data_IF_198009539747
#
_entry.id   IF_198009539747
#
_cell.length_a   1.000
_cell.length_b   1.000
_cell.length_c   1.000
_cell.angle_alpha   90.00
_cell.angle_beta   90.00
_cell.angle_gamma   90.00
#
_symmetry.space_group_name_H-M   'P 1'
#
loop_
_entity.id
_entity.type
_entity.pdbx_description
1 polymer ?
#
# COMPACT_ATOMS: atom_id res chain seq x y z
N UNK A 1 -29.95 41.28 38.31
CA UNK A 1 -28.47 41.06 38.76
C UNK A 1 -28.79 39.35 39.07
N UNK A 2 -28.15 38.58 38.26
CA UNK A 2 -28.03 37.41 39.00
C UNK A 2 -26.64 36.64 38.01
N UNK A 3 -25.84 36.64 39.02
CA UNK A 3 -24.31 35.57 38.31
C UNK A 3 -24.15 34.73 37.86
N UNK A 4 -23.92 34.53 36.25
CA UNK A 4 -23.37 33.33 35.92
C UNK A 4 -22.22 32.68 36.39
N UNK A 5 -23.13 30.67 36.70
CA UNK A 5 -22.09 30.18 36.91
C UNK A 5 -21.09 29.55 35.94
N UNK A 6 -19.66 29.59 36.64
CA UNK A 6 -18.62 28.98 36.42
C UNK A 6 -18.26 28.05 34.89
N UNK A 7 -16.89 28.52 33.98
CA UNK A 7 -16.80 27.73 33.18
C UNK A 7 -16.14 26.16 33.70
N UNK A 8 -16.75 25.05 33.12
CA UNK A 8 -16.02 23.69 33.22
C UNK A 8 -15.01 23.74 32.71
N UNK A 9 -13.99 22.63 33.25
CA UNK A 9 -12.67 22.87 32.70
C UNK A 9 -12.42 22.00 31.17
N UNK A 10 -11.64 22.10 30.34
CA UNK A 10 -11.32 21.84 29.48
C UNK A 10 -10.88 19.73 29.73
N UNK A 11 -11.69 19.27 28.76
CA UNK A 11 -10.91 17.58 28.50
C UNK A 11 -9.74 17.81 27.59
N UNK A 12 -9.00 17.88 28.96
CA UNK A 12 -7.27 16.95 27.83
C UNK A 12 -7.51 16.47 26.63
N UNK A 13 -7.46 16.71 25.45
CA UNK A 13 -6.90 15.44 24.46
C UNK A 13 -6.06 14.43 24.55
N UNK A 14 -6.20 13.72 24.77
CA UNK A 14 -5.08 12.79 25.66
C UNK A 14 -4.79 12.19 23.66
N UNK A 15 -3.20 13.06 23.64
CA UNK A 15 -2.55 12.40 22.49
C UNK A 15 -2.33 11.16 22.99
N UNK A 16 -3.25 10.54 21.39
CA UNK A 16 -2.71 8.91 21.27
C UNK A 16 -1.29 9.28 20.69
N UNK A 17 -0.30 8.50 21.43
CA UNK A 17 0.94 8.24 21.41
C UNK A 17 1.12 7.45 19.93
N UNK A 18 1.71 8.37 18.77
CA UNK A 18 1.92 7.51 17.75
C UNK A 18 2.48 5.88 17.73
N UNK A 19 1.84 5.01 17.69
CA UNK A 19 2.49 3.90 17.91
C UNK A 19 3.34 3.77 16.52
N UNK A 20 4.59 3.77 17.25
CA UNK A 20 5.63 3.64 16.17
C UNK A 20 5.43 1.93 15.49
N UNK A 21 5.96 2.14 14.06
CA UNK A 21 5.69 1.38 13.32
C UNK A 21 6.73 0.22 14.03
N UNK A 22 6.39 -1.03 14.11
CA UNK A 22 7.10 -1.74 14.32
C UNK A 22 7.47 -2.35 12.97
N UNK A 23 8.52 -2.18 12.57
CA UNK A 23 9.38 -2.28 11.56
C UNK A 23 9.85 -3.76 12.37
N UNK A 24 8.93 -4.74 12.27
CA UNK A 24 9.19 -6.20 12.27
C UNK A 24 10.53 -6.96 11.18
N UNK A 25 11.69 -6.73 11.35
CA UNK A 25 12.53 -7.27 10.24
C UNK A 25 12.17 -8.61 10.15
N UNK A 26 11.60 -9.36 9.18
CA UNK A 26 11.35 -10.59 9.68
C UNK A 26 12.67 -11.05 8.47
N UNK A 27 13.65 -11.85 9.41
CA UNK A 27 14.75 -12.74 8.61
C UNK A 27 14.19 -12.90 7.76
N UNK A 28 14.28 -12.46 6.52
CA UNK A 28 14.19 -13.02 5.07
C UNK A 28 15.46 -12.60 4.45
N UNK A 29 16.66 -12.65 5.00
CA UNK A 29 17.97 -11.72 4.16
C UNK A 29 18.50 -11.99 2.75
N UNK A 30 17.80 -13.30 2.25
CA UNK A 30 18.11 -13.89 0.99
C UNK A 30 16.66 -13.55 0.02
N UNK A 31 15.51 -14.02 0.29
CA UNK A 31 14.40 -13.62 -0.44
C UNK A 31 14.09 -12.04 -0.43
N UNK A 32 14.06 -10.98 0.56
CA UNK A 32 14.09 -9.71 0.53
C UNK A 32 15.58 -9.63 -0.25
N UNK A 33 16.05 -9.62 -0.15
CA UNK A 33 17.16 -9.35 -0.88
C UNK A 33 17.06 -9.56 -2.81
N UNK A 34 16.53 -10.58 -2.59
CA UNK A 34 16.33 -10.95 -4.21
C UNK A 34 15.31 -10.01 -5.31
N UNK A 35 14.18 -10.03 -3.87
CA UNK A 35 13.40 -9.46 -4.21
C UNK A 35 13.94 -8.04 -4.94
N UNK A 36 14.03 -7.32 -3.73
CA UNK A 36 14.83 -6.03 -4.11
C UNK A 36 15.77 -6.04 -5.37
N UNK A 37 16.71 -6.89 -5.42
CA UNK A 37 17.71 -7.28 -6.80
C UNK A 37 17.07 -7.18 -8.28
N UNK A 38 15.79 -7.52 -8.09
CA UNK A 38 14.93 -7.67 -9.28
C UNK A 38 14.29 -6.92 -9.33
N UNK A 39 13.43 -5.92 -8.75
CA UNK A 39 12.99 -4.91 -8.90
C UNK A 39 13.93 -3.48 -9.74
N UNK A 40 15.16 -3.40 -9.12
CA UNK A 40 16.11 -2.57 -9.38
C UNK A 40 16.36 -2.89 -10.78
N UNK A 41 16.86 -4.33 -11.03
CA UNK A 41 16.64 -4.52 -12.48
C UNK A 41 15.55 -4.35 -13.55
N UNK A 42 14.50 -4.76 -12.82
CA UNK A 42 13.01 -4.27 -13.93
C UNK A 42 13.09 -2.53 -13.91
N UNK A 43 13.50 -1.45 -13.08
CA UNK A 43 13.64 -0.22 -12.83
C UNK A 43 14.76 0.33 -14.14
N UNK A 44 15.71 -0.23 -14.14
CA UNK A 44 17.21 -0.64 -15.05
C UNK A 44 16.57 -1.02 -16.65
N UNK A 45 15.94 -1.56 -16.74
CA UNK A 45 15.66 -2.51 -17.92
C UNK A 45 14.53 -1.21 -18.63
N UNK A 46 13.66 -0.94 -17.67
CA UNK A 46 12.78 0.68 -17.90
C UNK A 46 12.91 1.94 -18.52
N UNK A 47 14.38 2.26 -17.53
CA UNK A 47 15.26 3.53 -17.82
C UNK A 47 15.66 3.48 -19.00
N UNK A 48 16.31 1.92 -19.60
CA UNK A 48 17.11 1.93 -20.91
C UNK A 48 15.82 1.21 -21.86
N UNK A 49 14.76 1.64 -21.63
CA UNK A 49 13.37 1.72 -22.67
C UNK A 49 13.31 0.12 -23.12
N UNK A 50 13.59 -1.06 -22.25
CA UNK A 50 13.13 -1.80 -22.61
C UNK A 50 12.39 -2.47 -21.81
N UNK A 51 11.35 -2.96 -22.66
CA UNK A 51 9.83 -3.52 -21.85
C UNK A 51 9.64 -4.90 -21.76
N UNK A 52 10.58 -5.56 -22.12
CA UNK A 52 10.49 -6.78 -22.12
C UNK A 52 11.19 -8.20 -21.32
N UNK A 53 11.67 -7.14 -20.61
CA UNK A 53 12.68 -7.37 -19.45
C UNK A 53 11.75 -8.84 -18.72
N UNK A 54 10.59 -9.33 -18.68
CA UNK A 54 9.97 -10.17 -18.20
C UNK A 54 8.51 -10.88 -19.12
N UNK A 55 8.52 -12.26 -19.58
CA UNK A 55 7.67 -12.49 -19.93
C UNK A 55 6.57 -11.97 -18.80
N UNK A 56 4.86 -12.88 -20.25
CA UNK A 56 3.68 -12.08 -19.70
C UNK A 56 3.27 -12.73 -18.72
N UNK A 57 3.78 -13.98 -18.46
CA UNK A 57 3.46 -15.25 -17.58
C UNK A 57 3.89 -14.75 -15.91
N UNK A 58 5.69 -14.14 -16.24
CA UNK A 58 6.01 -13.81 -14.94
C UNK A 58 5.78 -12.83 -14.68
N UNK A 59 5.22 -11.57 -15.23
CA UNK A 59 4.68 -10.47 -14.89
C UNK A 59 3.49 -10.72 -14.04
N UNK A 60 2.79 -11.11 -14.65
CA UNK A 60 1.64 -11.97 -14.19
C UNK A 60 1.06 -12.89 -12.89
N UNK A 61 2.18 -13.55 -12.16
CA UNK A 61 2.68 -14.34 -11.22
C UNK A 61 3.34 -13.15 -10.00
N UNK A 62 4.34 -12.50 -11.32
CA UNK A 62 4.95 -11.74 -9.77
C UNK A 62 4.11 -10.59 -8.87
N UNK A 63 2.78 -9.66 -10.08
CA UNK A 63 1.63 -9.03 -9.76
C UNK A 63 0.57 -9.67 -8.52
N UNK A 64 0.31 -11.19 -9.09
CA UNK A 64 -0.10 -11.65 -8.03
C UNK A 64 0.56 -12.14 -6.74
N UNK A 65 1.55 -12.65 -6.35
CA UNK A 65 2.28 -12.96 -5.65
C UNK A 65 2.51 -11.37 -4.87
N UNK A 66 2.55 -10.29 -5.43
CA UNK A 66 2.74 -8.97 -4.59
C UNK A 66 1.21 -8.57 -4.11
N UNK A 67 0.13 -8.63 -4.95
CA UNK A 67 -0.81 -8.59 -4.43
C UNK A 67 -1.61 -9.17 -3.01
N UNK A 68 -0.99 -10.63 -3.26
CA UNK A 68 -1.52 -11.77 -2.13
C UNK A 68 -1.02 -10.64 -1.29
N UNK A 69 0.30 -10.59 -0.72
CA UNK A 69 1.46 -10.73 0.44
C UNK A 69 1.26 -9.38 1.39
N UNK A 70 0.73 -8.49 0.00
CA UNK A 70 0.03 -7.38 0.81
C UNK A 70 -1.22 -7.11 1.30
N UNK A 71 -2.12 -7.90 0.65
CA UNK A 71 -3.58 -7.98 1.40
C UNK A 71 -3.35 -8.82 2.85
N UNK A 72 -2.50 -9.74 3.10
CA UNK A 72 -2.08 -10.61 4.07
C UNK A 72 -1.69 -9.77 4.86
N UNK A 73 -0.85 -8.81 5.03
CA UNK A 73 0.40 -7.79 5.51
C UNK A 73 -1.22 -6.56 6.27
N UNK A 74 -2.00 -6.23 5.49
CA UNK A 74 -3.65 -5.59 5.99
C UNK A 74 -4.15 -6.21 6.39
N UNK A 75 -4.56 -7.33 5.98
CA UNK A 75 -5.28 -7.52 7.07
C UNK A 75 -4.70 -8.31 8.18
N UNK A 76 -3.64 -8.52 8.65
CA UNK A 76 -2.79 -9.08 9.87
C UNK A 76 -2.74 -7.22 10.18
N UNK A 77 -3.55 -6.26 10.43
CA UNK A 77 -3.56 -4.81 10.99
C UNK A 77 -2.30 -3.97 10.53
N UNK A 78 -1.06 -4.42 9.67
CA UNK A 78 -0.29 -3.48 9.38
C UNK A 78 -0.75 -2.18 8.64
N UNK A 79 -0.61 -1.42 9.15
CA UNK A 79 -0.31 0.10 8.24
C UNK A 79 0.54 0.18 7.46
N UNK A 80 0.51 -0.56 6.67
CA UNK A 80 1.67 -0.33 4.88
C UNK A 80 1.42 0.47 4.08
N UNK A 81 1.83 1.55 3.33
CA UNK A 81 1.56 1.65 1.86
C UNK A 81 2.21 0.52 1.29
N UNK A 82 1.28 -0.01 -0.15
CA UNK A 82 2.04 -0.56 -0.94
C UNK A 82 3.28 -0.26 -1.95
N UNK A 83 3.03 0.73 -2.14
CA UNK A 83 4.87 1.80 -2.72
C UNK A 83 5.28 2.84 -1.76
N UNK A 84 6.46 3.18 -1.43
CA UNK A 84 7.15 4.22 -1.00
C UNK A 84 6.57 5.62 -1.09
N UNK A 85 6.38 6.36 0.04
CA UNK A 85 5.76 7.94 -0.02
C UNK A 85 6.63 8.79 -1.11
N UNK A 86 8.21 8.20 -1.24
CA UNK A 86 8.49 9.13 -2.65
C UNK A 86 9.28 8.03 -3.86
N UNK A 87 9.60 8.27 -4.96
CA UNK A 87 10.26 7.70 -5.94
C UNK A 87 9.52 6.15 -5.92
N UNK A 88 8.35 5.64 -5.95
CA UNK A 88 8.17 4.48 -6.15
C UNK A 88 7.97 4.07 -7.85
N UNK A 89 6.31 4.86 -8.08
CA UNK A 89 6.09 5.11 -8.79
C UNK A 89 4.78 6.41 -9.46
N UNK A 90 4.69 6.93 -10.65
CA UNK A 90 4.26 7.78 -10.90
C UNK A 90 2.45 7.55 -10.72
N UNK A 91 1.75 8.72 -10.70
CA UNK A 91 0.32 8.95 -10.52
C UNK A 91 -0.24 8.27 -11.44
N UNK A 92 0.35 8.32 -12.78
CA UNK A 92 -0.02 7.46 -13.78
C UNK A 92 -0.27 6.23 -14.38
N UNK A 93 1.25 5.67 -13.87
CA UNK A 93 1.57 3.85 -13.21
C UNK A 93 0.98 3.36 -12.32
N UNK A 94 0.43 4.32 -11.21
CA UNK A 94 -0.70 3.79 -10.36
C UNK A 94 -1.59 4.11 -11.10
N UNK A 95 -2.52 4.54 -11.57
CA UNK A 95 -3.30 4.56 -12.63
C UNK A 95 -3.72 3.47 -13.30
N UNK A 96 -2.60 3.20 -14.11
CA UNK A 96 -2.81 2.24 -14.89
C UNK A 96 -2.97 0.50 -14.80
N UNK A 97 -2.01 0.55 -13.15
CA UNK A 97 -1.99 -0.67 -12.67
C UNK A 97 -2.99 -1.38 -12.43
N UNK A 98 -4.06 -0.54 -11.45
CA UNK A 98 -4.73 -0.43 -10.69
C UNK A 98 -6.52 -0.74 -11.52
N UNK A 99 -6.08 -0.14 -12.92
CA UNK A 99 -7.03 -0.04 -13.05
C UNK A 99 -6.97 -1.39 -14.46
N UNK A 100 -5.86 -2.09 -14.74
CA UNK A 100 -5.26 -3.68 -14.75
C UNK A 100 -6.34 -4.81 -14.12
N UNK A 101 -5.15 -4.24 -12.82
CA UNK A 101 -5.93 -5.37 -11.90
C UNK A 101 -7.78 -5.48 -11.53
N UNK A 102 -8.40 -4.32 -11.46
CA UNK A 102 -9.81 -4.15 -11.23
C UNK A 102 -9.92 -5.00 -13.02
N UNK A 103 -9.51 -5.03 -13.79
CA UNK A 103 -9.89 -5.44 -15.21
C UNK A 103 -10.32 -6.88 -14.86
N UNK A 104 -8.82 -7.02 -14.49
CA UNK A 104 -8.19 -8.49 -14.08
C UNK A 104 -9.08 -9.56 -13.36
N UNK A 105 -9.42 -8.66 -12.53
CA UNK A 105 -10.43 -9.67 -11.08
C UNK A 105 -12.24 -9.21 -11.75
N UNK A 106 -12.38 -8.84 -12.69
CA UNK A 106 -13.37 -8.22 -13.03
C UNK A 106 -14.66 -7.45 -12.47
N UNK A 107 -13.91 -6.32 -11.60
CA UNK A 107 -14.82 -5.45 -10.85
C UNK A 107 -14.59 -3.97 -11.39
N UNK A 108 -15.32 -3.51 -10.91
CA UNK A 108 -15.74 -2.16 -11.52
C UNK A 108 -15.13 -0.67 -10.37
N UNK A 109 -14.51 -0.30 -10.26
CA UNK A 109 -13.97 1.09 -9.66
C UNK A 109 -14.71 1.36 -8.84
N UNK A 110 -16.42 1.27 -8.74
CA UNK A 110 -17.43 1.80 -8.01
C UNK A 110 -17.61 0.51 -6.75
N UNK A 111 -17.51 -0.58 -7.58
CA UNK A 111 -17.33 -1.76 -6.36
C UNK A 111 -16.39 -1.65 -5.34
N UNK A 112 -15.21 -1.41 -5.88
CA UNK A 112 -14.16 -0.95 -5.03
C UNK A 112 -14.27 0.05 -3.69
N UNK A 113 -15.12 1.33 -4.58
CA UNK A 113 -15.55 2.30 -3.62
C UNK A 113 -16.58 1.56 -2.69
N UNK A 114 -17.59 1.09 -3.00
CA UNK A 114 -18.77 0.16 -2.29
C UNK A 114 -17.89 -0.95 -0.77
N UNK A 115 -17.09 -1.56 -1.43
CA UNK A 115 -16.35 -2.44 -0.49
C UNK A 115 -15.13 -1.76 0.51
N UNK A 116 -14.84 -0.65 0.35
CA UNK A 116 -13.88 0.62 1.30
C UNK A 116 -15.56 0.94 2.40
N UNK A 117 -16.10 1.77 1.56
CA UNK A 117 -17.19 1.81 2.86
C UNK A 117 -17.91 0.88 3.59
N UNK A 118 -17.60 -0.30 3.22
CA UNK A 118 -18.09 -1.25 4.15
C UNK A 118 -16.89 -2.24 5.13
N UNK A 119 -15.78 -2.17 4.83
CA UNK A 119 -15.17 -2.72 5.86
C UNK A 119 -14.16 -1.38 6.38
N UNK A 120 -14.60 -0.14 5.77
CA UNK A 120 -14.02 1.05 7.22
C UNK A 120 -12.28 1.16 6.75
N UNK A 121 -12.13 1.27 5.59
CA UNK A 121 -10.81 0.91 4.85
C UNK A 121 -10.63 2.27 4.06
#
# INVERSE_FOLDING_TARGET
MRTPPAAKPAKSVRRQAASKPAGKTVEGDGRSAQAKRLAAELERALAGGRRDALSTEALQALMAAACKTYAAQIEAGEQLLPLPERGGATATEVMITASGLLKAANLAVFELGMWQSWTGR
#
